data_IF_513628107653
#
_entry.id   IF_513628107653
#
_cell.length_a   1.000
_cell.length_b   1.000
_cell.length_c   1.000
_cell.angle_alpha   90.00
_cell.angle_beta   90.00
_cell.angle_gamma   90.00
#
_symmetry.space_group_name_H-M   'P 1'
#
loop_
_entity.id
_entity.type
_entity.pdbx_description
1 polymer ?
#
# COMPACT_ATOMS: atom_id res chain seq x y z
N UNK A 1 -14.45 29.75 -12.08
CA UNK A 1 -14.44 30.19 -10.69
C UNK A 1 -12.94 29.16 -11.23
N UNK A 2 -11.19 29.91 -10.81
CA UNK A 2 -10.42 28.78 -11.05
C UNK A 2 -9.79 28.75 -9.75
N UNK A 3 -10.09 27.67 -9.13
CA UNK A 3 -9.28 26.88 -7.77
C UNK A 3 -7.85 26.91 -7.57
N UNK A 4 -7.84 28.11 -6.61
CA UNK A 4 -6.18 28.63 -6.47
C UNK A 4 -5.75 27.41 -5.90
N UNK A 5 -4.43 26.72 -6.55
CA UNK A 5 -3.72 25.40 -6.28
C UNK A 5 -3.11 25.67 -4.96
N UNK A 6 -3.47 26.12 -4.09
CA UNK A 6 -2.19 26.39 -2.63
C UNK A 6 -0.93 25.13 -3.07
N UNK A 7 0.30 25.54 -3.01
CA UNK A 7 0.96 24.27 -3.30
C UNK A 7 1.60 23.70 -1.95
N UNK A 8 1.01 22.44 -1.96
CA UNK A 8 1.21 22.03 0.03
C UNK A 8 3.04 21.24 0.14
N UNK A 9 3.43 22.76 0.64
CA UNK A 9 5.01 21.68 1.49
C UNK A 9 4.71 20.44 2.46
N UNK A 10 5.49 20.06 1.83
CA UNK A 10 5.46 19.01 3.21
C UNK A 10 6.79 19.25 4.29
N UNK A 11 6.67 19.58 5.42
CA UNK A 11 7.68 19.74 6.86
C UNK A 11 7.78 18.70 7.49
N UNK A 12 9.09 18.59 7.55
CA UNK A 12 9.35 17.62 8.55
C UNK A 12 8.47 16.93 9.62
N UNK A 13 8.06 18.08 10.30
CA UNK A 13 7.17 17.90 11.55
C UNK A 13 5.61 17.02 11.02
N UNK A 14 5.29 17.83 10.19
CA UNK A 14 3.77 16.97 9.59
C UNK A 14 4.52 15.84 8.77
N UNK A 15 5.21 15.32 8.67
CA UNK A 15 5.68 13.97 7.97
C UNK A 15 6.24 12.74 9.09
N UNK A 16 6.82 13.65 10.12
CA UNK A 16 7.02 12.50 11.09
C UNK A 16 5.42 12.45 12.02
N UNK A 17 4.44 13.41 11.82
CA UNK A 17 3.16 12.78 12.61
C UNK A 17 2.61 12.28 11.67
N UNK A 18 2.66 12.17 10.47
CA UNK A 18 2.03 11.23 9.48
C UNK A 18 2.38 9.68 9.79
N UNK A 19 3.43 9.70 9.55
CA UNK A 19 4.75 8.68 9.68
C UNK A 19 4.64 7.63 10.86
N UNK A 20 3.87 8.88 11.92
CA UNK A 20 3.69 7.81 13.56
C UNK A 20 2.05 7.48 13.46
N UNK A 21 1.23 8.16 12.95
CA UNK A 21 0.27 7.88 12.37
C UNK A 21 -0.02 6.30 11.63
N UNK A 22 0.73 6.35 10.97
CA UNK A 22 0.82 5.29 9.49
C UNK A 22 1.30 3.66 10.30
N UNK A 23 2.42 3.89 11.41
CA UNK A 23 2.86 3.05 12.21
C UNK A 23 1.56 2.94 12.81
N UNK A 24 0.75 3.47 14.02
CA UNK A 24 -0.24 3.39 14.71
C UNK A 24 -1.35 3.02 14.12
N UNK A 25 -1.68 2.92 13.14
CA UNK A 25 -2.52 1.98 12.10
C UNK A 25 -2.67 0.94 11.53
N UNK A 26 -1.12 0.73 11.12
CA UNK A 26 -0.64 -0.79 11.11
C UNK A 26 -0.38 -1.72 12.55
N UNK A 27 -0.56 -1.05 13.33
CA UNK A 27 -0.42 -2.31 15.06
C UNK A 27 -1.73 -2.29 15.05
N UNK A 28 -2.81 -1.09 14.90
CA UNK A 28 -4.02 -1.43 15.29
C UNK A 28 -4.78 -2.40 14.08
N UNK A 29 -4.47 -2.07 13.17
CA UNK A 29 -5.16 -3.40 12.04
C UNK A 29 -4.52 -4.43 11.84
N UNK A 30 -3.46 -4.70 12.55
CA UNK A 30 -2.97 -6.38 12.54
C UNK A 30 -3.87 -6.99 14.05
N UNK A 31 -3.33 -6.12 15.07
CA UNK A 31 -4.68 -6.57 16.18
C UNK A 31 -5.95 -6.98 16.03
N UNK A 32 -6.36 -5.81 15.66
CA UNK A 32 -7.79 -6.47 15.30
C UNK A 32 -7.96 -7.43 14.15
N UNK A 33 -7.38 -7.40 13.20
CA UNK A 33 -7.94 -8.62 12.32
C UNK A 33 -6.70 -9.82 13.34
N UNK A 34 -5.91 -10.00 13.53
CA UNK A 34 -5.73 -11.20 14.78
C UNK A 34 -6.67 -11.71 15.83
N UNK A 35 -7.13 -10.44 16.27
CA UNK A 35 -8.31 -11.16 17.34
C UNK A 35 -9.64 -11.48 16.75
N UNK A 36 -9.79 -10.85 15.36
CA UNK A 36 -11.47 -11.44 14.73
C UNK A 36 -10.80 -12.89 14.43
N UNK A 37 -9.71 -12.83 14.11
CA UNK A 37 -9.14 -14.56 13.40
C UNK A 37 -8.54 -15.72 14.92
N UNK A 38 -8.45 -15.05 16.19
CA UNK A 38 -8.17 -15.76 17.23
C UNK A 38 -8.57 -17.40 17.39
N UNK A 39 -9.89 -17.37 16.87
CA UNK A 39 -10.20 -18.81 17.23
C UNK A 39 -9.73 -20.00 15.79
N UNK A 40 -9.36 -19.42 14.69
CA UNK A 40 -8.43 -20.09 14.01
C UNK A 40 -7.24 -20.24 14.13
N UNK A 41 -6.39 -19.86 14.82
CA UNK A 41 -5.00 -20.12 15.46
C UNK A 41 -4.81 -21.22 16.43
N UNK A 42 -3.49 -21.93 16.47
CA UNK A 42 -3.00 -22.50 17.74
C UNK A 42 -2.76 -21.42 18.84
N UNK A 43 -1.97 -20.33 18.54
CA UNK A 43 -1.41 -19.20 19.37
C UNK A 43 -2.24 -17.73 18.86
N UNK A 44 -1.61 -17.21 20.01
CA UNK A 44 -1.69 -15.67 19.46
C UNK A 44 -2.04 -15.07 17.95
N UNK A 45 -0.56 -15.38 17.51
CA UNK A 45 -0.27 -15.21 16.16
C UNK A 45 -0.18 -16.27 15.22
N UNK A 46 -0.61 -16.36 13.99
CA UNK A 46 -0.24 -18.18 13.41
C UNK A 46 0.78 -18.15 13.01
N UNK A 47 1.28 -19.34 13.15
CA UNK A 47 2.42 -19.67 12.95
C UNK A 47 2.71 -19.93 11.39
N UNK A 48 3.95 -20.10 10.73
CA UNK A 48 4.40 -20.50 9.31
C UNK A 48 3.31 -21.28 8.34
N UNK A 49 2.81 -22.62 8.93
CA UNK A 49 1.91 -23.42 8.57
C UNK A 49 0.93 -22.79 8.51
N UNK A 50 0.07 -22.47 9.82
CA UNK A 50 -1.18 -21.87 9.73
C UNK A 50 -1.06 -20.83 8.23
N UNK A 51 -0.37 -19.96 8.11
CA UNK A 51 -0.45 -19.35 6.94
C UNK A 51 -0.30 -19.44 5.67
N UNK A 52 0.35 -20.76 5.31
CA UNK A 52 0.40 -21.08 4.08
C UNK A 52 -0.78 -22.02 3.99
N UNK A 53 -1.57 -22.34 4.90
CA UNK A 53 -3.03 -22.48 4.77
C UNK A 53 -4.14 -22.53 3.52
N UNK A 54 -4.48 -23.41 3.17
CA UNK A 54 -5.80 -22.47 1.89
C UNK A 54 -6.41 -22.84 2.37
N UNK A 55 -7.43 -21.38 2.33
CA UNK A 55 -8.54 -21.13 2.89
C UNK A 55 -9.56 -20.02 2.00
N UNK A 56 -10.57 -20.05 1.69
CA UNK A 56 -12.01 -19.36 1.29
C UNK A 56 -12.40 -18.14 1.72
N UNK A 57 -11.78 -16.50 0.63
CA UNK A 57 -11.74 -15.57 0.94
C UNK A 57 -13.64 -15.32 1.23
N UNK A 58 -14.05 -14.31 1.24
CA UNK A 58 -15.33 -13.69 1.41
C UNK A 58 -15.73 -14.01 -0.03
N UNK A 59 -15.42 -13.89 -1.13
CA UNK A 59 -15.91 -14.27 -2.75
C UNK A 59 -16.07 -16.00 -2.91
N UNK A 60 -15.63 -16.95 -1.96
CA UNK A 60 -15.20 -18.23 -2.06
C UNK A 60 -14.38 -18.17 -2.97
N UNK A 61 -12.86 -17.28 -2.85
CA UNK A 61 -11.92 -17.79 -4.16
C UNK A 61 -11.11 -18.46 -2.70
N UNK A 62 -9.79 -19.43 -3.31
CA UNK A 62 -9.06 -20.16 -2.65
C UNK A 62 -7.88 -19.26 -2.32
N UNK A 63 -7.20 -18.59 -1.30
CA UNK A 63 -5.80 -18.11 -1.21
C UNK A 63 -5.80 -18.51 -0.14
N UNK A 64 -4.20 -18.14 0.57
CA UNK A 64 -3.26 -18.72 1.34
C UNK A 64 -4.00 -17.69 2.53
N UNK A 65 -4.02 -18.12 4.11
CA UNK A 65 -4.54 -17.92 5.07
C UNK A 65 -3.50 -16.26 5.15
N UNK A 66 -2.02 -16.26 4.51
CA UNK A 66 -1.26 -15.44 4.71
C UNK A 66 -2.00 -14.09 3.61
N UNK A 67 -2.41 -14.28 2.49
CA UNK A 67 -2.87 -13.85 1.95
C UNK A 67 -4.29 -12.57 2.34
N UNK A 68 -5.16 -13.86 2.82
CA UNK A 68 -6.36 -13.52 3.56
C UNK A 68 -6.06 -12.41 4.84
N UNK A 69 -5.40 -12.75 5.49
CA UNK A 69 -4.98 -11.86 6.46
C UNK A 69 -4.24 -10.68 6.28
N UNK A 70 -3.36 -10.36 5.13
CA UNK A 70 -2.30 -9.46 4.72
C UNK A 70 -3.74 -8.68 3.57
N UNK A 71 -4.54 -8.94 3.35
CA UNK A 71 -5.56 -8.21 2.84
C UNK A 71 -6.84 -7.70 3.71
N UNK A 72 -7.49 -8.23 4.78
CA UNK A 72 -8.03 -7.74 5.97
C UNK A 72 -7.23 -6.37 6.34
N UNK A 73 -6.00 -6.97 6.74
CA UNK A 73 -5.24 -5.70 7.52
C UNK A 73 -4.75 -4.52 6.79
N UNK A 74 -4.57 -4.87 4.91
CA UNK A 74 -4.38 -3.76 4.88
C UNK A 74 -5.96 -2.28 4.41
N UNK A 75 -6.95 -3.34 4.52
CA UNK A 75 -8.04 -2.89 4.64
C UNK A 75 -8.71 -2.20 5.90
N UNK A 76 -8.03 -2.42 6.94
CA UNK A 76 -8.55 -2.23 7.93
C UNK A 76 -7.56 -1.21 8.10
N UNK A 77 -6.29 -1.17 7.98
CA UNK A 77 -5.04 0.21 8.21
C UNK A 77 -5.23 1.47 7.14
N UNK A 78 -6.18 1.17 5.88
CA UNK A 78 -6.11 2.47 4.90
C UNK A 78 -7.38 2.99 5.46
N UNK A 79 -8.43 2.15 6.04
CA UNK A 79 -9.97 3.25 6.92
C UNK A 79 -9.38 3.87 7.91
N UNK A 80 -8.24 3.12 8.64
CA UNK A 80 -7.93 3.98 9.89
C UNK A 80 -6.97 5.71 8.93
N UNK A 81 -6.38 4.78 8.41
CA UNK A 81 -5.49 6.36 7.65
C UNK A 81 -6.36 7.73 6.95
N UNK A 82 -7.18 6.69 6.67
CA UNK A 82 -8.02 8.20 5.69
C UNK A 82 -8.60 9.20 6.86
N UNK A 83 -9.43 8.32 7.91
CA UNK A 83 -9.53 9.15 9.41
C UNK A 83 -8.71 10.28 9.39
N UNK A 84 -7.12 9.66 9.74
CA UNK A 84 -6.27 10.56 9.92
C UNK A 84 -5.74 11.30 9.15
N UNK A 85 -5.28 11.31 8.08
CA UNK A 85 -4.74 12.16 7.04
C UNK A 85 -5.93 13.22 6.63
N UNK A 86 -6.85 12.98 6.93
CA UNK A 86 -7.65 14.20 6.38
C UNK A 86 -8.00 15.03 7.53
N UNK A 87 -7.36 14.91 8.64
CA UNK A 87 -7.37 15.96 9.47
C UNK A 87 -5.85 16.94 9.14
N UNK A 88 -5.14 15.51 9.26
CA UNK A 88 -3.41 15.61 9.13
C UNK A 88 -3.05 17.13 8.32
N UNK A 89 -3.23 15.91 6.79
CA UNK A 89 -2.36 16.67 5.84
C UNK A 89 -4.49 16.88 4.76
N UNK A 90 -5.31 17.24 4.78
CA UNK A 90 -6.56 17.13 3.72
C UNK A 90 -5.84 17.33 1.96
N UNK A 91 -6.13 16.93 1.13
CA UNK A 91 -6.04 16.98 0.16
C UNK A 91 -4.90 17.08 -0.55
N UNK A 92 -3.94 17.13 0.48
CA UNK A 92 -2.46 16.55 0.01
C UNK A 92 -2.03 15.28 0.49
N UNK A 93 -2.87 13.51 0.37
CA UNK A 93 -2.74 12.41 -0.11
C UNK A 93 -3.22 12.04 -0.75
N UNK A 94 -2.95 10.73 -1.48
CA UNK A 94 -3.61 10.00 -2.00
C UNK A 94 -3.53 8.12 -1.70
N UNK A 95 -4.93 7.80 -1.12
CA UNK A 95 -4.43 6.16 -0.81
C UNK A 95 -4.61 4.96 -2.07
N UNK A 96 -3.98 4.54 -2.17
CA UNK A 96 -3.78 3.59 -2.90
C UNK A 96 -3.98 4.59 -4.75
N UNK A 97 -3.05 5.57 -4.97
CA UNK A 97 -3.59 5.83 -6.04
C UNK A 97 -2.35 4.67 -6.86
N UNK A 98 -2.55 5.13 -8.41
CA UNK A 98 -2.32 4.00 -9.29
C UNK A 98 -1.87 5.23 -10.34
N UNK A 99 -0.46 4.30 -10.34
CA UNK A 99 0.31 5.20 -12.16
C UNK A 99 0.56 4.26 -12.70
N UNK A 100 0.49 4.76 -14.24
CA UNK A 100 0.90 3.90 -15.47
C UNK A 100 2.29 4.56 -15.65
N UNK A 101 3.54 3.74 -15.55
CA UNK A 101 4.99 4.45 -16.10
C UNK A 101 5.69 3.60 -17.18
N UNK A 102 6.27 4.17 -18.16
CA UNK A 102 6.98 3.47 -19.34
C UNK A 102 8.09 3.79 -18.85
N UNK A 103 8.94 2.91 -19.05
CA UNK A 103 10.29 2.79 -18.47
C UNK A 103 11.36 3.12 -19.53
N UNK A 104 11.21 3.12 -20.77
CA UNK A 104 11.82 3.74 -21.87
C UNK A 104 11.78 5.39 -22.03
N UNK A 105 10.60 5.50 -22.01
CA UNK A 105 10.48 7.14 -22.08
C UNK A 105 10.87 7.53 -20.73
N UNK A 106 10.43 6.70 -19.41
CA UNK A 106 10.28 7.27 -17.71
C UNK A 106 9.06 8.27 -17.79
N UNK A 107 7.62 8.07 -18.62
CA UNK A 107 6.69 8.62 -18.56
C UNK A 107 6.03 8.31 -17.62
N UNK A 108 5.58 9.12 -16.54
CA UNK A 108 4.86 8.63 -15.58
C UNK A 108 3.32 9.37 -16.02
N UNK A 109 2.06 8.90 -15.71
CA UNK A 109 0.60 9.61 -15.59
C UNK A 109 0.03 9.26 -14.51
N UNK A 110 -0.86 9.37 -14.09
CA UNK A 110 -2.00 8.43 -12.63
C UNK A 110 -2.40 8.56 -13.27
N UNK A 111 -3.18 7.42 -13.29
CA UNK A 111 -4.40 6.79 -13.44
C UNK A 111 -5.97 7.27 -12.45
N UNK A 112 -6.71 7.54 -12.57
CA UNK A 112 -7.76 8.17 -12.00
C UNK A 112 -8.65 7.16 -11.62
N UNK A 113 -9.27 7.14 -9.85
CA UNK A 113 -9.82 6.28 -9.82
C UNK A 113 -11.31 5.83 -10.52
N UNK A 114 -11.83 6.86 -11.63
CA UNK A 114 -12.92 6.84 -12.51
C UNK A 114 -12.44 5.80 -13.62
N UNK A 115 -10.85 6.19 -13.86
CA UNK A 115 -10.74 5.51 -14.98
C UNK A 115 -10.24 4.21 -15.06
N UNK A 116 -9.59 3.64 -13.57
CA UNK A 116 -9.42 2.76 -12.89
C UNK A 116 -10.72 1.73 -12.67
N UNK A 117 -11.49 2.21 -12.27
CA UNK A 117 -12.92 1.33 -12.29
C UNK A 117 -13.47 1.32 -13.75
N UNK A 118 -13.29 2.21 -14.60
CA UNK A 118 -13.67 1.79 -16.01
C UNK A 118 -13.23 0.51 -16.80
N UNK A 119 -12.04 0.25 -16.15
CA UNK A 119 -11.20 -0.49 -16.67
C UNK A 119 -11.30 -2.10 -16.11
N UNK A 120 -11.54 -2.04 -14.93
CA UNK A 120 -11.95 -2.93 -14.19
C UNK A 120 -13.29 -3.55 -14.89
N UNK A 121 -14.67 -2.57 -15.05
CA UNK A 121 -15.84 -2.80 -15.18
C UNK A 121 -15.81 -3.58 -16.57
N UNK A 122 -15.26 -3.06 -18.04
CA UNK A 122 -14.81 -3.36 -19.42
C UNK A 122 -14.39 -4.51 -19.77
N UNK A 123 -13.85 -4.98 -18.64
CA UNK A 123 -13.35 -6.30 -18.41
C UNK A 123 -11.56 -5.94 -19.28
N UNK A 124 -10.80 -5.32 -19.53
CA UNK A 124 -9.90 -4.96 -19.79
C UNK A 124 -9.03 -4.11 -18.68
N UNK A 125 -9.16 -5.30 -17.40
CA UNK A 125 -8.37 -5.16 -16.10
C UNK A 125 -7.12 -5.31 -16.43
N UNK A 126 -6.72 -5.90 -17.92
CA UNK A 126 -5.59 -6.16 -18.30
C UNK A 126 -3.81 -5.06 -18.44
N UNK A 127 -4.63 -4.21 -19.03
CA UNK A 127 -4.35 -2.84 -19.29
C UNK A 127 -3.65 -2.37 -17.68
N UNK A 128 -3.98 -3.12 -16.61
CA UNK A 128 -3.41 -2.67 -15.29
C UNK A 128 -2.33 -2.91 -14.84
N UNK A 129 -2.28 -4.35 -15.97
CA UNK A 129 -0.54 -4.76 -15.63
C UNK A 129 0.34 -4.10 -15.93
N UNK A 130 1.27 -4.17 -14.98
CA UNK A 130 2.60 -3.06 -15.35
C UNK A 130 2.19 -1.81 -14.54
N UNK A 131 1.46 -1.74 -13.79
CA UNK A 131 0.92 -0.23 -13.30
C UNK A 131 1.27 -0.12 -11.65
N UNK A 132 1.62 0.92 -11.18
CA UNK A 132 2.20 0.80 -9.89
C UNK A 132 1.06 1.21 -9.12
N UNK A 133 0.87 0.69 -7.83
CA UNK A 133 -0.17 1.30 -6.71
C UNK A 133 0.79 1.10 -5.12
N UNK A 134 1.27 2.09 -4.80
CA UNK A 134 1.32 2.12 -3.53
C UNK A 134 0.68 2.35 -2.62
N UNK A 135 0.59 2.39 -1.50
CA UNK A 135 -0.56 2.14 -0.40
C UNK A 135 -0.42 3.78 0.19
N UNK A 136 -0.04 4.47 0.17
CA UNK A 136 0.15 6.08 0.36
C UNK A 136 1.43 6.75 -0.06
N UNK A 137 0.71 7.75 -0.66
CA UNK A 137 1.45 8.35 -1.44
C UNK A 137 1.28 10.44 -0.56
N UNK A 138 1.98 10.92 0.08
CA UNK A 138 1.87 12.33 0.04
C UNK A 138 2.20 13.23 -1.28
N UNK A 139 1.20 14.16 -1.62
CA UNK A 139 2.09 14.84 -2.08
C UNK A 139 1.40 16.66 -2.20
N UNK A 140 1.65 17.44 -2.86
CA UNK A 140 1.85 18.38 -3.20
C UNK A 140 0.26 18.96 -3.29
N UNK A 141 -0.71 18.99 -2.89
CA UNK A 141 -1.83 18.52 -4.20
C UNK A 141 -2.29 17.86 -5.41
N UNK A 142 -1.12 17.64 -6.13
CA UNK A 142 -0.88 16.80 -7.26
C UNK A 142 -0.37 15.87 -7.18
N UNK A 143 -1.59 14.67 -7.30
CA UNK A 143 -0.83 13.08 -7.60
C UNK A 143 0.58 12.75 -7.87
N UNK A 144 0.53 13.98 -9.13
CA UNK A 144 1.81 13.21 -9.82
C UNK A 144 3.34 14.54 -9.04
N UNK A 145 3.02 14.83 -7.90
CA UNK A 145 4.17 16.27 -7.48
C UNK A 145 3.99 15.02 -6.32
N UNK A 146 4.66 14.09 -6.32
CA UNK A 146 4.92 13.34 -5.27
C UNK A 146 6.21 13.93 -4.15
N UNK A 147 5.69 13.82 -3.03
CA UNK A 147 6.84 14.20 -1.72
C UNK A 147 7.06 12.83 -0.75
N UNK A 148 6.27 11.98 -0.59
CA UNK A 148 6.91 10.68 0.61
C UNK A 148 5.80 9.58 -0.47
N UNK A 149 6.23 8.16 -0.12
CA UNK A 149 5.76 7.19 -0.83
C UNK A 149 6.06 6.06 0.56
N UNK A 150 4.49 5.58 0.89
CA UNK A 150 4.53 4.30 1.81
C UNK A 150 4.04 3.32 1.45
N UNK A 151 4.27 1.91 1.69
CA UNK A 151 3.92 0.48 1.37
C UNK A 151 3.88 -0.16 2.32
N UNK A 152 2.32 -0.43 3.27
CA UNK A 152 2.59 -1.74 4.14
C UNK A 152 2.78 -2.86 4.07
N UNK A 153 3.23 -3.11 5.03
CA UNK A 153 3.50 -5.03 4.66
C UNK A 153 3.54 -5.73 6.27
N UNK A 154 2.39 -6.66 5.86
CA UNK A 154 1.82 -7.14 6.79
C UNK A 154 2.12 -8.68 6.99
N UNK A 155 3.44 -8.63 7.36
CA UNK A 155 4.08 -10.28 7.79
C UNK A 155 2.76 -11.45 8.36
N UNK A 156 2.54 -12.17 7.83
CA UNK A 156 1.74 -13.17 8.60
C UNK A 156 1.66 -13.49 9.76
N UNK A 157 3.38 -14.20 9.84
CA UNK A 157 3.56 -14.36 11.35
C UNK A 157 4.25 -13.01 12.04
N UNK A 158 4.49 -13.62 13.57
CA UNK A 158 5.66 -12.72 14.30
C UNK A 158 7.18 -12.46 13.52
N UNK A 159 7.61 -11.33 13.20
CA UNK A 159 8.63 -10.98 12.83
C UNK A 159 9.53 -10.21 13.24
N UNK A 160 10.91 -10.55 13.55
CA UNK A 160 11.86 -9.13 13.67
C UNK A 160 12.07 -8.30 13.07
N UNK A 161 12.26 -8.46 11.84
CA UNK A 161 12.60 -7.97 10.51
C UNK A 161 11.32 -7.79 9.52
N UNK A 162 12.13 -6.53 9.07
CA UNK A 162 11.16 -6.14 7.79
C UNK A 162 11.16 -6.88 6.66
N UNK A 163 9.95 -7.28 6.10
CA UNK A 163 9.81 -7.94 4.62
C UNK A 163 10.75 -7.15 3.52
N UNK A 164 11.48 -7.74 2.95
CA UNK A 164 11.94 -7.18 1.77
C UNK A 164 11.17 -7.04 0.57
N UNK A 165 11.72 -6.21 -0.53
CA UNK A 165 10.72 -5.59 -1.75
C UNK A 165 10.55 -7.10 -2.29
N UNK A 166 9.26 -7.13 -2.61
CA UNK A 166 9.10 -8.23 -3.29
C UNK A 166 9.83 -7.62 -5.16
N UNK A 167 10.61 -8.92 -5.91
CA UNK A 167 10.62 -8.73 -6.80
C UNK A 167 9.86 -9.41 -7.88
N UNK A 168 9.54 -8.92 -9.06
CA UNK A 168 8.18 -9.23 -9.68
C UNK A 168 8.41 -10.57 -10.44
N UNK A 169 7.64 -11.34 -10.62
CA UNK A 169 7.32 -12.58 -10.85
C UNK A 169 7.86 -12.52 -12.68
N UNK A 170 8.75 -13.45 -12.96
CA UNK A 170 8.94 -13.68 -14.50
C UNK A 170 7.90 -13.52 -16.00
N UNK A 171 7.98 -13.00 -16.63
CA UNK A 171 6.66 -12.37 -17.60
C UNK A 171 6.29 -11.59 -17.45
N UNK A 172 6.61 -10.92 -15.75
CA UNK A 172 5.99 -9.56 -15.93
C UNK A 172 7.03 -8.10 -16.43
N UNK A 173 6.05 -7.26 -16.72
CA UNK A 173 6.34 -6.01 -17.72
C UNK A 173 7.79 -5.48 -16.81
N UNK A 174 7.65 -5.86 -15.45
CA UNK A 174 8.59 -4.92 -14.54
C UNK A 174 9.37 -6.22 -13.81
N UNK A 175 10.07 -7.53 -14.40
CA UNK A 175 10.43 -8.83 -14.28
C UNK A 175 11.63 -8.48 -13.47
N UNK A 176 12.42 -7.70 -14.12
CA UNK A 176 14.06 -7.43 -13.24
C UNK A 176 14.09 -6.59 -12.11
N UNK A 177 12.93 -5.98 -11.58
CA UNK A 177 12.64 -4.87 -10.72
C UNK A 177 12.12 -5.57 -9.51
N UNK A 178 12.30 -5.36 -8.20
CA UNK A 178 11.72 -5.08 -6.93
C UNK A 178 10.48 -3.66 -7.37
N UNK A 179 9.68 -4.34 -6.60
CA UNK A 179 8.42 -3.31 -6.08
C UNK A 179 8.85 -1.61 -5.72
N UNK A 180 9.78 -1.60 -4.56
CA UNK A 180 10.50 -0.41 -4.28
C UNK A 180 11.78 0.09 -5.46
N UNK A 181 12.21 -0.50 -6.27
CA UNK A 181 12.94 0.13 -7.33
C UNK A 181 12.16 0.67 -8.08
N UNK A 182 10.83 -0.08 -8.44
CA UNK A 182 9.71 1.01 -9.58
C UNK A 182 9.54 1.91 -8.93
N UNK A 183 8.97 2.42 -7.18
CA UNK A 183 8.47 2.67 -7.29
C UNK A 183 9.46 4.03 -6.82
N UNK A 184 10.60 3.50 -6.69
CA UNK A 184 11.29 4.75 -7.03
C UNK A 184 12.03 5.62 -8.55
N UNK A 185 12.12 4.48 -9.26
CA UNK A 185 11.83 5.01 -10.51
C UNK A 185 11.04 6.21 -10.97
N UNK A 186 9.88 5.42 -10.54
CA UNK A 186 8.76 6.09 -10.99
C UNK A 186 8.20 7.35 -10.68
N UNK A 187 7.76 7.00 -9.52
CA UNK A 187 7.84 8.28 -8.10
C UNK A 187 9.00 8.91 -7.57
N UNK A 188 10.09 9.11 -8.22
CA UNK A 188 11.27 10.02 -7.94
C UNK A 188 11.80 10.42 -6.48
N UNK A 189 11.06 9.04 -5.39
CA UNK A 189 10.89 9.43 -4.29
C UNK A 189 11.63 7.95 -3.61
N UNK A 190 12.66 7.83 -2.70
CA UNK A 190 12.45 6.46 -2.18
C UNK A 190 11.43 6.13 -1.54
N UNK A 191 10.59 4.88 -1.74
CA UNK A 191 9.52 4.10 -0.63
C UNK A 191 9.80 4.14 0.57
N UNK A 192 8.96 3.71 1.70
CA UNK A 192 9.26 3.54 2.34
C UNK A 192 8.15 2.24 2.82
N UNK A 193 8.24 1.09 3.23
CA UNK A 193 7.73 -0.10 4.29
C UNK A 193 7.31 0.33 5.39
N UNK A 194 6.18 0.27 5.96
CA UNK A 194 5.11 0.27 7.06
C UNK A 194 5.43 -0.88 7.38
N UNK A 195 5.99 -1.23 9.03
CA UNK A 195 5.33 -3.08 9.45
C UNK A 195 4.93 -2.72 10.87
N UNK A 196 3.73 -3.43 11.27
CA UNK A 196 3.63 -3.30 12.38
C UNK A 196 4.53 -3.98 13.27
N UNK A 197 4.23 -3.17 14.26
CA UNK A 197 5.57 -3.24 15.32
C UNK A 197 6.85 -2.98 15.15
N UNK A 198 7.53 -2.71 14.33
CA UNK A 198 8.45 -2.58 13.98
C UNK A 198 8.93 -1.40 13.12
N UNK A 199 7.80 -0.21 12.99
CA UNK A 199 7.76 0.87 12.19
C UNK A 199 8.53 0.88 10.54
N UNK A 200 8.83 1.69 10.89
CA UNK A 200 9.30 2.79 9.02
C UNK A 200 10.55 2.05 8.34
N UNK A 201 10.56 1.75 7.64
CA UNK A 201 12.31 0.92 6.78
C UNK A 201 12.32 1.68 5.16
N UNK A 202 13.28 2.41 5.10
CA UNK A 202 13.66 3.66 3.82
C UNK A 202 14.26 2.17 3.21
#
# INVERSE_FOLDING_TARGET
>A
MTAQRTLRVLDEATQAAIEEELVRCADEARSTVLLKHRASFKAQAPSEAECKQWVKDATGRRVTQAMLLGTEMHHAARRCIDEKLQKLRPGGFSLEPRYAYTLDTGTKRWISPKEEQALEHSGNGGELSGTLKPDVVLHSGNPLEVKATYDFKFPCVNTDEAPRWSRYPDGHPYEDFTQGQMYEKALGVRPARVVPRLGIFR
#
